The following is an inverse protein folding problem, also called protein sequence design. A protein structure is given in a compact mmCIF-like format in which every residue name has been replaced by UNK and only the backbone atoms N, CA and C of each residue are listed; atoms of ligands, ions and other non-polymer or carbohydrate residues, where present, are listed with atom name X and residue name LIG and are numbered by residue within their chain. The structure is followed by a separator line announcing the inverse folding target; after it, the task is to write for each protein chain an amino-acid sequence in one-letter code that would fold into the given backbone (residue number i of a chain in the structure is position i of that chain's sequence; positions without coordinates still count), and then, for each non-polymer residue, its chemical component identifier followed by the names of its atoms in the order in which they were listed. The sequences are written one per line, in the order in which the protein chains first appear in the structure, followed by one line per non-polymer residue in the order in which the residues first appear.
data_IF_973536453948
#
_entry.id   IF_973536453948
#
_cell.length_a   1.000
_cell.length_b   1.000
_cell.length_c   1.000
_cell.angle_alpha   90.00
_cell.angle_beta   90.00
_cell.angle_gamma   90.00
#
_symmetry.space_group_name_H-M   'P 1'
#
loop_
_entity.id
_entity.type
_entity.pdbx_description
1 polymer ?
#
# COMPACT_ATOMS: atom_id res chain seq x y z
N UNK A 1 -4.79 74.18 -14.64
CA UNK A 1 -4.35 73.19 -13.95
C UNK A 1 -4.74 71.56 -14.93
N UNK A 2 -3.62 71.30 -15.09
CA UNK A 2 -3.10 70.17 -16.15
C UNK A 2 -1.99 69.23 -15.52
N UNK A 3 -1.42 69.94 -14.59
CA UNK A 3 0.06 69.47 -14.29
C UNK A 3 0.07 68.27 -13.24
N UNK A 4 -1.24 67.75 -12.63
CA UNK A 4 -1.34 67.01 -11.28
C UNK A 4 -1.99 65.52 -11.88
N UNK A 5 -2.54 65.86 -13.35
CA UNK A 5 -3.51 64.34 -13.60
C UNK A 5 -2.29 64.00 -14.07
N UNK A 6 -1.30 63.84 -14.75
CA UNK A 6 -0.52 63.67 -15.68
C UNK A 6 0.94 62.38 -14.90
N UNK A 7 1.13 63.00 -13.11
CA UNK A 7 1.62 62.33 -13.23
C UNK A 7 1.57 60.73 -12.16
N UNK A 8 0.59 60.63 -11.82
CA UNK A 8 0.23 59.33 -10.91
C UNK A 8 -0.31 58.51 -11.81
N UNK A 9 -0.62 59.25 -13.45
CA UNK A 9 -1.38 58.12 -14.61
C UNK A 9 0.19 57.30 -14.95
N UNK A 10 1.12 58.11 -15.26
CA UNK A 10 2.58 57.31 -15.50
C UNK A 10 3.31 56.35 -14.54
N UNK A 11 2.84 56.03 -12.99
CA UNK A 11 3.65 55.32 -12.12
C UNK A 11 3.28 54.22 -11.47
N UNK A 12 1.97 53.68 -12.20
CA UNK A 12 1.36 52.50 -12.04
C UNK A 12 0.82 51.93 -13.33
N UNK A 13 1.88 51.86 -13.96
CA UNK A 13 1.33 51.07 -15.30
C UNK A 13 2.13 49.98 -16.49
N UNK A 14 3.41 49.40 -15.45
CA UNK A 14 4.54 48.46 -15.56
C UNK A 14 4.62 47.28 -14.82
N UNK A 15 4.79 47.66 -13.80
CA UNK A 15 5.20 46.73 -12.41
C UNK A 15 4.09 46.33 -12.08
N UNK A 16 2.73 46.72 -12.44
CA UNK A 16 1.66 45.72 -11.96
C UNK A 16 1.18 45.10 -12.75
N UNK A 17 1.32 44.42 -13.87
CA UNK A 17 0.92 44.03 -15.38
C UNK A 17 1.64 42.54 -15.30
N UNK A 18 3.22 42.71 -15.29
CA UNK A 18 3.92 41.84 -14.95
C UNK A 18 3.82 41.04 -13.89
N UNK A 19 3.53 41.44 -12.93
CA UNK A 19 2.65 40.79 -11.53
C UNK A 19 1.76 40.04 -11.53
N UNK A 20 0.67 40.57 -12.26
CA UNK A 20 -0.38 39.73 -12.39
C UNK A 20 -0.46 38.45 -13.67
N UNK A 21 0.12 39.47 -14.17
CA UNK A 21 0.67 37.43 -15.11
C UNK A 21 1.52 36.87 -14.86
N UNK A 22 2.76 36.76 -13.49
CA UNK A 22 3.43 35.92 -12.95
C UNK A 22 2.72 34.95 -12.07
N UNK A 23 1.32 35.94 -10.98
CA UNK A 23 0.67 35.20 -10.31
C UNK A 23 -0.42 34.12 -10.61
N UNK A 24 -0.85 35.03 -11.84
CA UNK A 24 -1.95 33.38 -12.92
C UNK A 24 -1.39 32.49 -13.32
N UNK A 25 0.09 32.89 -13.72
CA UNK A 25 1.02 31.54 -14.13
C UNK A 25 1.27 30.69 -13.14
N UNK A 26 1.52 31.23 -11.76
CA UNK A 26 1.53 30.08 -10.94
C UNK A 26 0.98 29.56 -10.32
N UNK A 27 -0.75 30.00 -10.43
CA UNK A 27 -1.46 29.50 -10.10
C UNK A 27 -2.06 28.43 -10.52
N UNK A 28 -1.91 28.82 -11.99
CA UNK A 28 -2.30 27.78 -12.88
C UNK A 28 -1.22 26.23 -12.76
N UNK A 29 -0.10 26.43 -12.50
CA UNK A 29 0.87 25.49 -12.37
C UNK A 29 0.47 24.51 -11.09
N UNK A 30 0.54 25.52 -10.13
CA UNK A 30 -0.20 24.80 -8.58
C UNK A 30 -1.17 23.89 -9.07
N UNK A 31 -2.40 24.56 -9.77
CA UNK A 31 -3.55 23.80 -10.16
C UNK A 31 -3.24 22.42 -11.00
N UNK A 32 -2.00 22.52 -11.95
CA UNK A 32 -2.21 21.41 -12.73
C UNK A 32 -1.17 20.14 -11.85
N UNK A 33 -0.18 20.80 -10.74
CA UNK A 33 0.53 19.52 -10.01
C UNK A 33 -0.83 18.90 -9.22
N UNK A 34 -1.48 19.64 -8.55
CA UNK A 34 -2.64 18.97 -7.90
C UNK A 34 -3.60 17.90 -8.67
N UNK A 35 -3.89 18.37 -9.93
CA UNK A 35 -4.56 17.38 -10.53
C UNK A 35 -3.71 16.51 -10.94
N UNK A 36 -2.37 16.12 -11.51
CA UNK A 36 -1.29 14.94 -11.51
C UNK A 36 -1.07 14.16 -9.87
N UNK A 37 -1.10 14.53 -9.50
CA UNK A 37 -1.08 13.96 -7.83
C UNK A 37 -2.37 13.22 -7.46
N UNK A 38 -2.95 13.44 -8.36
CA UNK A 38 -4.66 12.37 -7.64
C UNK A 38 -4.37 11.03 -8.62
N UNK A 39 -3.46 11.14 -9.68
CA UNK A 39 -3.08 9.60 -10.58
C UNK A 39 -2.03 9.26 -9.74
N UNK A 40 -1.68 9.29 -8.49
CA UNK A 40 -0.44 8.49 -7.88
C UNK A 40 -1.46 7.44 -7.64
N UNK A 41 -1.25 5.86 -8.23
CA UNK A 41 -2.25 5.25 -7.78
C UNK A 41 -1.26 3.79 -7.10
N UNK A 42 -1.81 4.20 -5.75
CA UNK A 42 -1.67 3.08 -4.63
C UNK A 42 -2.28 1.92 -5.24
N UNK A 43 -1.16 1.04 -5.54
CA UNK A 43 -1.50 -0.22 -6.35
C UNK A 43 -2.14 -1.08 -5.29
N UNK A 44 -3.31 -0.86 -5.16
CA UNK A 44 -4.14 -1.93 -4.85
C UNK A 44 -4.22 -3.28 -5.57
N UNK A 45 -3.41 -4.05 -5.48
CA UNK A 45 -3.57 -5.55 -5.64
C UNK A 45 -4.43 -5.82 -5.51
N UNK A 46 -5.52 -6.02 -6.39
CA UNK A 46 -6.98 -6.19 -6.26
C UNK A 46 -7.28 -7.79 -5.85
N UNK A 47 -8.24 -8.34 -5.33
CA UNK A 47 -8.15 -10.19 -5.24
C UNK A 47 -8.00 -10.60 -6.51
N UNK A 48 -7.42 -12.01 -6.69
CA UNK A 48 -6.96 -12.75 -8.23
C UNK A 48 -8.60 -13.05 -8.97
N UNK A 49 -8.71 -12.44 -9.62
CA UNK A 49 -9.52 -13.33 -10.90
C UNK A 49 -10.23 -14.40 -10.60
N UNK A 50 -11.64 -14.77 -10.97
CA UNK A 50 -11.98 -16.67 -10.48
C UNK A 50 -11.33 -16.93 -11.99
N UNK A 51 -10.95 -18.43 -11.47
CA UNK A 51 -10.56 -19.34 -12.15
C UNK A 51 -10.33 -20.63 -11.95
N UNK A 52 -9.87 -21.56 -12.63
CA UNK A 52 -9.84 -23.14 -12.24
C UNK A 52 -8.27 -23.10 -12.11
N UNK A 53 -7.76 -23.77 -10.84
CA UNK A 53 -6.33 -23.75 -10.52
C UNK A 53 -6.19 -25.47 -10.42
N UNK A 54 -5.58 -25.85 -10.84
CA UNK A 54 -5.15 -27.63 -10.56
C UNK A 54 -3.65 -27.54 -10.61
N UNK A 55 -3.83 -29.01 -9.32
CA UNK A 55 -2.39 -29.73 -8.78
C UNK A 55 -1.94 -30.49 -9.82
N UNK A 56 -1.20 -29.89 -10.66
CA UNK A 56 -0.51 -30.68 -12.04
C UNK A 56 0.64 -31.64 -11.44
N UNK A 57 1.15 -32.04 -9.90
CA UNK A 57 1.99 -32.94 -9.58
C UNK A 57 1.39 -34.53 -9.74
N UNK A 58 0.00 -34.42 -10.00
CA UNK A 58 -1.03 -35.64 -10.25
C UNK A 58 -1.23 -35.92 -11.43
N UNK A 59 -1.89 -36.90 -11.72
CA UNK A 59 -2.13 -37.51 -12.81
C UNK A 59 -3.83 -38.12 -12.91
N UNK A 60 -4.61 -38.46 -12.94
CA UNK A 60 -5.21 -36.62 -13.73
C UNK A 60 -4.97 -35.72 -12.70
N UNK A 61 -4.73 -34.13 -13.05
CA UNK A 61 -4.57 -33.04 -12.45
C UNK A 61 -6.22 -32.82 -11.49
N UNK A 62 -5.85 -32.91 -10.28
CA UNK A 62 -7.38 -32.36 -9.44
C UNK A 62 -6.90 -31.00 -9.79
N UNK A 63 -8.45 -30.66 -9.69
CA UNK A 63 -8.39 -29.31 -10.06
C UNK A 63 -10.08 -28.63 -8.89
N UNK A 64 -9.96 -27.24 -8.80
CA UNK A 64 -10.79 -26.90 -8.26
C UNK A 64 -11.18 -25.52 -8.92
N UNK A 65 -12.48 -24.84 -8.64
CA UNK A 65 -12.78 -23.53 -9.48
C UNK A 65 -12.80 -22.72 -7.95
N UNK A 66 -11.78 -21.42 -8.11
CA UNK A 66 -12.35 -20.38 -7.29
C UNK A 66 -12.69 -19.05 -7.56
N UNK A 67 -13.78 -18.40 -7.32
CA UNK A 67 -14.56 -16.90 -7.12
C UNK A 67 -14.07 -16.25 -5.91
N UNK A 68 -12.85 -15.10 -5.93
CA UNK A 68 -12.62 -14.69 -4.70
C UNK A 68 -13.84 -13.70 -4.63
N UNK A 69 -14.26 -13.04 -5.54
CA UNK A 69 -14.93 -11.55 -5.27
C UNK A 69 -16.22 -12.34 -4.73
N UNK A 70 -17.02 -13.53 -5.18
CA UNK A 70 -17.95 -14.50 -5.05
C UNK A 70 -17.96 -15.16 -3.44
N UNK A 71 -16.74 -15.00 -3.01
CA UNK A 71 -15.93 -15.91 -1.79
C UNK A 71 -16.86 -17.23 -1.96
N UNK A 72 -16.72 -18.03 -3.44
CA UNK A 72 -16.89 -19.28 -3.93
C UNK A 72 -16.17 -20.31 -4.35
N UNK A 73 -16.13 -21.52 -3.87
CA UNK A 73 -15.19 -22.56 -4.47
C UNK A 73 -15.96 -23.58 -4.71
N UNK A 74 -15.76 -24.46 -5.99
CA UNK A 74 -15.97 -25.20 -6.34
C UNK A 74 -15.23 -26.42 -6.31
N UNK A 75 -15.79 -27.54 -5.67
CA UNK A 75 -14.18 -28.86 -5.86
C UNK A 75 -15.23 -30.22 -5.73
N UNK A 76 -14.73 -30.83 -6.23
CA UNK A 76 -15.53 -32.29 -6.83
C UNK A 76 -16.96 -31.95 -6.82
N UNK A 77 -17.50 -31.12 -7.79
CA UNK A 77 -18.53 -30.32 -8.06
C UNK A 77 -19.94 -30.56 -6.93
N UNK A 78 -18.67 -30.21 -5.78
CA UNK A 78 -19.57 -29.66 -4.31
C UNK A 78 -19.22 -28.02 -4.26
N UNK A 79 -20.05 -27.49 -4.10
CA UNK A 79 -20.26 -26.09 -3.94
C UNK A 79 -19.80 -25.56 -2.14
N UNK A 80 -18.84 -24.77 -2.49
CA UNK A 80 -18.28 -24.20 -0.94
C UNK A 80 -18.58 -22.39 -0.95
N UNK A 81 -18.66 -22.05 0.46
CA UNK A 81 -18.84 -20.55 0.61
C UNK A 81 -17.13 -20.61 1.34
N UNK A 82 -16.34 -19.49 1.13
CA UNK A 82 -15.45 -18.84 1.47
C UNK A 82 -15.38 -17.78 2.45
N UNK A 83 -14.81 -18.41 3.62
CA UNK A 83 -14.26 -17.18 4.91
C UNK A 83 -13.23 -16.65 4.67
N UNK A 84 -13.31 -15.33 4.70
CA UNK A 84 -12.14 -14.44 4.66
C UNK A 84 -11.35 -14.44 5.69
N UNK A 85 -9.78 -14.88 5.35
CA UNK A 85 -8.89 -14.86 6.68
C UNK A 85 -7.83 -13.94 6.09
N UNK A 86 -7.76 -12.83 6.98
CA UNK A 86 -6.96 -11.90 6.98
C UNK A 86 -5.25 -12.62 7.19
N UNK A 87 -4.81 -12.77 6.17
CA UNK A 87 -3.06 -13.23 6.34
C UNK A 87 -2.49 -12.16 6.04
N UNK A 88 -1.25 -11.21 6.77
CA UNK A 88 -0.25 -10.40 6.27
C UNK A 88 1.13 -10.78 6.69
N UNK A 89 2.25 -10.65 5.80
CA UNK A 89 2.81 -11.02 5.63
C UNK A 89 3.92 -10.19 5.50
N UNK A 90 5.20 -9.59 6.83
CA UNK A 90 5.76 -8.69 6.73
C UNK A 90 7.46 -8.94 6.36
N UNK A 91 8.03 -8.35 5.69
CA UNK A 91 9.59 -8.92 5.71
C UNK A 91 10.44 -8.12 5.85
N UNK A 92 11.41 -8.42 6.73
CA UNK A 92 12.44 -7.71 7.77
C UNK A 92 13.68 -8.30 7.74
N UNK A 93 14.78 -7.29 7.77
CA UNK A 93 16.02 -7.93 7.95
C UNK A 93 17.08 -8.03 9.58
N UNK A 94 17.74 -8.95 9.62
CA UNK A 94 18.34 -8.65 10.80
C UNK A 94 19.53 -9.33 10.90
N UNK A 95 20.87 -9.07 10.95
CA UNK A 95 22.14 -9.71 10.80
C UNK A 95 22.15 -10.02 9.65
N UNK A 96 21.83 -9.68 8.13
CA UNK A 96 21.65 -9.37 6.97
C UNK A 96 21.24 -10.71 6.47
N UNK A 97 20.12 -11.45 7.70
CA UNK A 97 19.48 -12.42 7.34
C UNK A 97 18.14 -11.73 6.70
N UNK A 98 17.34 -12.51 5.79
CA UNK A 98 15.52 -12.11 5.17
C UNK A 98 14.76 -12.88 6.22
N UNK A 99 13.83 -12.32 6.89
CA UNK A 99 12.78 -13.05 7.53
C UNK A 99 11.44 -12.65 7.16
N UNK A 100 10.56 -13.49 7.27
CA UNK A 100 9.14 -13.45 7.00
C UNK A 100 8.35 -13.87 8.27
N UNK A 101 7.68 -12.57 8.93
CA UNK A 101 6.55 -12.38 10.28
C UNK A 101 4.99 -12.68 9.35
N UNK A 102 4.40 -13.73 9.35
CA UNK A 102 2.76 -14.02 9.25
C UNK A 102 2.10 -13.82 9.97
N UNK A 103 0.99 -12.63 10.32
CA UNK A 103 0.03 -12.60 11.30
C UNK A 103 -1.14 -13.37 10.44
N UNK A 104 -1.22 -14.82 11.29
CA UNK A 104 -1.66 -15.95 11.32
C UNK A 104 -3.36 -15.93 11.72
N UNK A 105 -3.83 -14.52 12.93
CA UNK A 105 -4.74 -14.29 13.69
C UNK A 105 -4.59 -13.11 14.37
N UNK A 106 -5.16 -11.94 14.70
CA UNK A 106 -5.19 -10.95 15.63
C UNK A 106 -4.23 -11.02 16.71
N UNK A 107 -3.87 -12.80 17.49
CA UNK A 107 -3.06 -13.32 18.40
C UNK A 107 -2.38 -14.19 17.53
N UNK A 108 -1.70 -14.67 16.62
CA UNK A 108 -1.15 -15.19 16.29
C UNK A 108 -0.27 -14.99 15.03
N UNK A 109 1.33 -15.05 15.16
CA UNK A 109 2.11 -14.80 14.38
C UNK A 109 3.28 -15.96 13.91
N UNK A 110 3.96 -16.09 12.97
CA UNK A 110 4.83 -16.69 12.41
C UNK A 110 5.96 -15.98 11.76
N UNK A 111 6.89 -17.15 12.22
CA UNK A 111 8.20 -16.21 12.52
C UNK A 111 9.08 -17.92 11.30
N UNK A 112 9.40 -16.54 9.87
CA UNK A 112 10.36 -17.67 9.15
C UNK A 112 11.53 -16.66 8.37
N UNK A 113 12.68 -17.49 8.67
CA UNK A 113 14.11 -17.10 8.04
C UNK A 113 13.74 -17.95 6.48
N UNK A 114 14.41 -16.88 5.98
CA UNK A 114 14.47 -17.21 4.27
C UNK A 114 15.48 -17.28 3.73
N UNK A 115 16.52 -17.13 4.56
CA UNK A 115 17.99 -17.15 4.46
C UNK A 115 18.11 -18.59 4.84
N UNK A 116 17.32 -19.34 6.17
CA UNK A 116 18.35 -20.03 6.24
C UNK A 116 16.84 -20.98 6.33
N UNK A 117 17.08 -22.69 5.71
CA UNK A 117 15.68 -23.55 5.59
C UNK A 117 15.25 -23.90 7.08
N UNK A 118 16.04 -24.07 8.41
CA UNK A 118 15.76 -24.39 9.74
C UNK A 118 15.29 -23.87 10.59
N UNK A 119 15.22 -22.64 10.01
CA UNK A 119 14.82 -21.35 11.29
C UNK A 119 13.02 -21.42 11.16
N UNK A 120 12.00 -21.81 11.24
CA UNK A 120 11.13 -21.59 11.33
C UNK A 120 10.20 -22.08 12.83
N UNK A 121 10.04 -20.53 13.10
CA UNK A 121 9.29 -20.42 14.59
C UNK A 121 8.19 -20.19 14.21
N UNK A 122 6.98 -22.04 14.18
CA UNK A 122 5.54 -21.79 13.90
C UNK A 122 4.90 -21.48 14.91
N UNK A 123 3.52 -20.88 15.30
CA UNK A 123 2.89 -20.65 16.33
C UNK A 123 2.97 -19.77 17.37
N UNK A 124 3.49 -18.42 16.99
CA UNK A 124 3.81 -17.57 18.04
C UNK A 124 2.21 -16.93 18.43
N UNK A 125 2.01 -16.89 20.19
CA UNK A 125 0.98 -16.62 20.68
C UNK A 125 1.09 -15.14 21.12
N UNK A 126 0.25 -14.32 21.06
CA UNK A 126 0.42 -13.18 21.87
C UNK A 126 -0.01 -13.64 23.20
N UNK A 127 1.14 -12.70 23.87
CA UNK A 127 0.90 -12.85 25.55
C UNK A 127 -0.06 -11.55 26.06
N UNK A 128 -1.18 -11.80 26.45
CA UNK A 128 -2.06 -10.85 27.54
C UNK A 128 -1.53 -9.95 28.16
N UNK A 129 -0.52 -9.85 28.30
CA UNK A 129 0.32 -9.19 29.86
C UNK A 129 0.68 -7.74 29.66
N UNK A 130 0.82 -7.50 28.28
CA UNK A 130 1.42 -6.88 27.74
C UNK A 130 1.06 -5.12 27.31
N UNK A 131 0.57 -4.52 28.16
CA UNK A 131 -0.03 -3.10 28.17
C UNK A 131 0.53 -2.08 26.99
N UNK A 132 1.88 -2.48 27.25
CA UNK A 132 3.02 -1.18 26.73
C UNK A 132 3.89 -1.98 25.42
N UNK A 133 4.39 -1.53 24.77
CA UNK A 133 5.48 -2.23 23.81
C UNK A 133 6.80 -1.95 24.36
N UNK A 134 7.88 -2.97 24.64
CA UNK A 134 8.80 -2.78 25.06
C UNK A 134 9.74 -1.67 24.22
N UNK A 135 9.99 -1.01 24.91
CA UNK A 135 11.36 -0.09 24.19
C UNK A 135 12.64 -0.62 23.94
N UNK A 136 12.96 -1.34 22.78
CA UNK A 136 14.25 -1.93 22.70
C UNK A 136 15.30 -1.17 23.24
N UNK A 137 16.28 -1.65 23.83
CA UNK A 137 17.69 -0.70 24.29
C UNK A 137 18.34 -0.06 23.50
N UNK A 138 18.75 -1.68 22.20
CA UNK A 138 19.44 -1.31 21.32
C UNK A 138 18.93 -1.50 19.78
N UNK A 139 19.57 -0.30 19.14
CA UNK A 139 19.05 -0.66 17.49
C UNK A 139 20.01 -1.86 16.99
N UNK A 140 19.49 -2.83 16.09
CA UNK A 140 19.92 -3.66 15.51
C UNK A 140 19.88 -2.91 14.44
N UNK A 141 21.06 -2.55 13.86
CA UNK A 141 21.18 -2.27 12.17
C UNK A 141 21.67 -3.21 10.83
#
# INVERSE_FOLDING_TARGET
MIGLLSLLSRFMSKNSWKRFTITSQITLCFLLIFISFSHCGLFYKGVPKAGEFCYVLIKPPECLYVDFEAKKLIWNDVEYTLEEKLRMDYFFKSNDELYELTVSTVNRVELKNLTTANFNKFYMRKKDKFAEIPTPDAKHE
#
